data_IF_996529107444
#
_entry.id   IF_996529107444
#
_cell.length_a   1.000
_cell.length_b   1.000
_cell.length_c   1.000
_cell.angle_alpha   90.00
_cell.angle_beta   90.00
_cell.angle_gamma   90.00
#
_symmetry.space_group_name_H-M   'P 1'
#
loop_
_entity.id
_entity.type
_entity.pdbx_description
1 polymer ?
#
# COMPACT_ATOMS: atom_id res chain seq x y z
N UNK A 1 8.64 -1.58 80.57
CA UNK A 1 8.21 -2.48 79.42
C UNK A 1 7.23 -1.12 79.13
N UNK A 2 7.18 -0.81 77.92
CA UNK A 2 6.61 -0.26 76.99
C UNK A 2 5.98 -1.55 75.92
N UNK A 3 4.17 -1.08 76.35
CA UNK A 3 3.53 -2.07 75.48
C UNK A 3 3.77 -1.16 74.01
N UNK A 4 4.11 -2.05 73.25
CA UNK A 4 3.81 -2.10 71.78
C UNK A 4 2.13 -1.24 71.31
N UNK A 5 1.72 -0.54 71.02
CA UNK A 5 0.24 -0.81 70.70
C UNK A 5 -0.04 -1.10 69.51
N UNK A 6 -0.32 -2.43 69.26
CA UNK A 6 -0.65 -3.33 68.06
C UNK A 6 -1.69 -2.66 67.16
N UNK A 7 -2.49 -1.97 67.41
CA UNK A 7 -3.52 -1.33 66.63
C UNK A 7 -2.78 -0.36 65.65
N UNK A 8 -1.44 0.40 66.24
CA UNK A 8 -0.72 1.17 65.12
C UNK A 8 0.12 0.25 64.47
N UNK A 9 0.76 -0.35 64.80
CA UNK A 9 1.68 -1.68 64.05
C UNK A 9 0.36 -2.43 62.63
N UNK A 10 -0.74 -2.37 63.00
CA UNK A 10 -1.82 -3.15 62.13
C UNK A 10 -2.14 -1.80 61.07
N UNK A 11 -2.47 -0.57 61.57
CA UNK A 11 -3.01 0.29 60.95
C UNK A 11 -1.73 0.80 60.03
N UNK A 12 -0.45 0.72 60.19
CA UNK A 12 1.00 0.99 59.76
C UNK A 12 1.06 -0.24 58.23
N UNK A 13 1.21 -1.34 58.97
CA UNK A 13 1.26 -2.14 57.85
C UNK A 13 -0.21 -2.32 56.84
N UNK A 14 -1.66 -2.17 56.84
CA UNK A 14 -2.43 -1.89 55.98
C UNK A 14 -2.34 -0.83 55.01
N UNK A 15 -1.41 0.35 55.91
CA UNK A 15 -1.38 1.45 54.72
C UNK A 15 -0.42 1.05 53.38
N UNK A 16 1.03 0.47 54.45
CA UNK A 16 2.42 0.16 53.74
C UNK A 16 1.94 -1.10 52.33
N UNK A 17 0.70 -1.99 53.02
CA UNK A 17 -0.08 -2.77 51.91
C UNK A 17 -0.51 -1.79 50.74
N UNK A 18 -1.67 -0.91 51.18
CA UNK A 18 -2.62 0.11 50.18
C UNK A 18 -1.54 1.12 49.65
N UNK A 19 -0.13 1.16 50.15
CA UNK A 19 0.44 2.33 48.82
C UNK A 19 0.98 1.28 48.05
N UNK A 20 1.78 -0.08 48.74
CA UNK A 20 2.32 -0.76 47.73
C UNK A 20 1.54 -1.47 46.35
N UNK A 21 0.08 -1.97 46.79
CA UNK A 21 -1.01 -2.34 45.93
C UNK A 21 -1.65 -0.67 45.11
N UNK A 22 -1.30 0.68 45.48
CA UNK A 22 -1.27 1.66 44.40
C UNK A 22 -0.38 2.25 43.07
N UNK A 23 1.10 1.69 43.43
CA UNK A 23 2.00 1.34 42.59
C UNK A 23 2.13 0.15 41.35
N UNK A 24 1.10 -0.47 41.35
CA UNK A 24 1.35 -1.96 40.75
C UNK A 24 0.48 -1.32 39.43
N UNK A 25 -0.53 -0.27 39.62
CA UNK A 25 -1.51 0.35 38.28
C UNK A 25 -0.73 1.32 37.82
N UNK A 26 0.49 1.38 37.36
CA UNK A 26 1.12 1.76 36.03
C UNK A 26 0.06 1.50 34.91
N UNK A 27 -0.20 2.64 34.99
CA UNK A 27 -1.60 3.15 33.49
C UNK A 27 -0.25 3.13 32.36
N UNK A 28 -0.49 2.64 31.30
CA UNK A 28 0.48 2.37 29.88
C UNK A 28 0.22 3.76 29.72
N UNK A 29 0.92 4.98 29.70
CA UNK A 29 0.47 5.52 29.09
C UNK A 29 0.39 5.31 27.35
N UNK A 30 -0.46 5.30 26.87
CA UNK A 30 -0.52 5.05 25.28
C UNK A 30 0.19 6.65 24.67
N UNK A 31 1.48 6.72 24.34
CA UNK A 31 2.15 7.50 23.27
C UNK A 31 1.63 7.30 21.98
N UNK A 32 0.88 7.65 21.51
CA UNK A 32 1.09 7.99 20.27
C UNK A 32 2.41 7.83 19.72
N UNK A 33 2.81 6.87 18.82
CA UNK A 33 4.25 6.38 18.52
C UNK A 33 4.34 7.06 17.32
N UNK A 34 5.76 8.17 17.55
CA UNK A 34 6.00 9.16 16.07
C UNK A 34 6.68 8.01 15.39
N UNK A 35 5.97 8.17 14.23
CA UNK A 35 6.31 7.13 12.79
C UNK A 35 7.17 8.25 11.33
N UNK A 36 8.33 7.68 10.86
CA UNK A 36 8.75 8.25 9.78
C UNK A 36 8.93 7.08 8.96
N UNK A 37 7.60 7.54 7.55
CA UNK A 37 7.89 6.65 6.76
C UNK A 37 8.25 7.75 4.89
N UNK A 38 8.74 6.29 4.44
CA UNK A 38 8.93 6.92 3.07
C UNK A 38 7.89 5.96 1.80
N UNK A 39 7.51 7.20 1.05
CA UNK A 39 6.59 6.17 0.08
C UNK A 39 7.26 6.78 -1.39
N UNK A 40 7.27 5.90 -2.10
CA UNK A 40 7.35 6.00 -3.48
C UNK A 40 6.95 4.98 -4.32
N UNK A 41 6.76 5.12 -6.02
CA UNK A 41 6.50 3.74 -6.40
C UNK A 41 7.67 2.83 -6.51
N UNK A 42 7.67 1.64 -6.38
CA UNK A 42 8.02 0.49 -6.71
C UNK A 42 8.83 0.15 -7.62
N UNK A 43 8.05 0.93 -8.85
CA UNK A 43 8.53 0.23 -10.32
C UNK A 43 8.33 1.73 -10.87
N UNK A 44 9.36 2.13 -12.05
CA UNK A 44 9.49 3.30 -12.88
C UNK A 44 10.16 3.10 -14.12
N UNK A 45 9.91 3.69 -15.38
CA UNK A 45 10.73 3.56 -16.36
C UNK A 45 11.42 4.53 -16.95
N UNK A 46 12.51 4.15 -17.05
CA UNK A 46 13.92 5.46 -17.65
C UNK A 46 13.04 6.40 -18.43
N UNK A 47 13.37 7.51 -17.89
CA UNK A 47 12.97 8.73 -18.33
C UNK A 47 11.74 9.35 -17.78
N UNK A 48 11.26 8.66 -16.74
CA UNK A 48 10.12 8.54 -15.98
C UNK A 48 10.34 9.34 -14.70
N UNK A 49 9.62 10.53 -14.45
CA UNK A 49 9.19 11.16 -13.21
C UNK A 49 8.72 10.65 -12.69
N UNK A 50 9.22 10.45 -11.10
CA UNK A 50 8.25 10.02 -9.77
C UNK A 50 8.07 10.98 -8.75
N UNK A 51 7.41 10.87 -7.46
CA UNK A 51 7.51 11.50 -6.06
C UNK A 51 7.67 10.44 -5.50
N UNK A 52 8.39 10.99 -4.78
CA UNK A 52 9.11 10.36 -3.16
C UNK A 52 8.91 11.15 -2.47
N UNK A 53 8.09 10.92 -0.97
CA UNK A 53 7.81 11.31 0.07
C UNK A 53 7.85 11.09 1.57
N UNK A 54 8.46 11.67 1.96
CA UNK A 54 9.16 11.27 3.34
C UNK A 54 7.93 12.02 4.74
N UNK A 55 6.96 11.37 5.70
CA UNK A 55 5.65 11.40 6.33
C UNK A 55 6.59 11.26 7.76
N UNK A 56 6.05 12.46 8.47
CA UNK A 56 6.20 11.69 9.76
C UNK A 56 4.82 12.65 10.69
N UNK A 57 4.41 11.38 11.61
CA UNK A 57 2.84 12.01 12.18
C UNK A 57 3.31 12.54 13.49
N UNK A 58 4.11 13.34 13.23
CA UNK A 58 4.40 14.44 14.45
C UNK A 58 5.05 15.67 13.60
N UNK A 59 5.51 16.82 15.08
CA UNK A 59 6.02 17.96 14.17
C UNK A 59 7.19 17.84 14.53
N UNK A 60 8.06 18.04 13.07
CA UNK A 60 9.49 17.67 12.62
C UNK A 60 10.18 18.91 12.57
N UNK A 61 11.65 18.50 13.06
CA UNK A 61 12.55 19.73 12.55
C UNK A 61 13.76 19.21 12.37
N UNK A 62 15.02 19.77 11.44
CA UNK A 62 15.86 19.26 11.20
C UNK A 62 15.81 17.66 9.90
N UNK A 63 15.26 18.00 9.05
CA UNK A 63 15.11 17.28 8.45
C UNK A 63 16.34 16.99 7.62
N UNK A 64 16.99 15.42 7.07
CA UNK A 64 18.33 15.69 6.24
C UNK A 64 17.68 14.35 5.61
N UNK A 65 18.07 14.97 4.33
CA UNK A 65 17.89 13.84 2.77
C UNK A 65 18.60 13.01 2.79
N UNK A 66 18.08 11.79 2.35
CA UNK A 66 19.25 10.77 2.10
C UNK A 66 20.02 11.35 0.93
N UNK A 67 20.96 10.36 0.13
CA UNK A 67 21.57 10.27 -0.93
C UNK A 67 20.20 9.82 -2.30
N UNK A 68 20.47 11.00 -3.51
CA UNK A 68 19.65 10.36 -4.52
C UNK A 68 20.84 10.19 -5.83
N UNK A 69 22.30 9.52 -5.34
CA UNK A 69 23.43 9.08 -6.36
C UNK A 69 22.47 8.69 -7.52
N UNK A 70 21.41 7.99 -7.61
CA UNK A 70 20.74 6.88 -8.58
C UNK A 70 20.03 7.36 -9.53
N UNK A 71 19.43 8.31 -8.80
CA UNK A 71 18.35 9.63 -9.53
C UNK A 71 18.68 11.11 -9.74
N UNK A 72 17.84 11.84 -10.88
CA UNK A 72 18.24 12.83 -10.78
C UNK A 72 17.50 13.78 -9.96
N UNK A 73 17.51 14.69 -9.11
CA UNK A 73 16.46 15.40 -8.53
C UNK A 73 16.03 16.53 -9.05
N UNK A 74 14.86 16.81 -9.37
CA UNK A 74 14.18 17.34 -10.53
C UNK A 74 13.72 18.74 -9.70
N UNK A 75 13.21 18.28 -8.24
CA UNK A 75 12.14 19.17 -7.52
C UNK A 75 12.36 19.22 -5.93
N UNK A 76 12.83 19.54 -4.84
CA UNK A 76 12.66 19.11 -3.56
C UNK A 76 13.55 19.39 -2.66
N UNK A 77 13.67 19.80 -1.23
CA UNK A 77 11.86 19.27 -0.57
C UNK A 77 11.17 20.19 -0.57
N UNK A 78 9.62 19.49 -1.38
CA UNK A 78 9.13 20.46 -0.45
C UNK A 78 8.03 19.99 0.61
N UNK A 79 8.32 20.67 1.22
CA UNK A 79 7.23 20.62 2.39
C UNK A 79 6.12 20.85 3.19
N UNK A 80 5.42 20.15 3.67
CA UNK A 80 3.63 20.30 3.45
C UNK A 80 3.69 20.35 4.89
N UNK A 81 2.67 21.15 5.72
CA UNK A 81 2.48 20.59 7.56
C UNK A 81 1.24 20.60 7.32
N UNK A 82 0.26 19.35 7.78
CA UNK A 82 -1.10 19.68 8.77
C UNK A 82 -1.28 19.12 9.62
N UNK A 83 -2.36 19.51 10.46
CA UNK A 83 -2.80 19.57 11.61
C UNK A 83 -4.09 19.67 11.72
N UNK A 84 -4.80 18.31 12.33
CA UNK A 84 -6.05 17.58 11.93
C UNK A 84 -6.56 17.33 13.78
N UNK A 85 -7.77 18.60 14.58
CA UNK A 85 -8.09 18.20 16.06
C UNK A 85 -9.35 17.82 15.41
N UNK A 86 -9.90 16.24 16.38
CA UNK A 86 -10.61 15.66 16.70
C UNK A 86 -11.40 15.47 18.00
N UNK A 87 -12.75 15.59 18.07
CA UNK A 87 -13.50 15.52 19.09
C UNK A 87 -13.92 13.91 18.93
N UNK A 88 -13.67 13.02 19.93
CA UNK A 88 -14.18 11.68 20.20
C UNK A 88 -14.46 11.50 21.60
N UNK A 89 -15.49 11.53 21.89
CA UNK A 89 -16.30 10.29 22.85
C UNK A 89 -15.40 11.50 24.27
N UNK A 90 -15.55 13.12 23.66
CA UNK A 90 -15.59 14.47 24.95
C UNK A 90 -13.80 14.11 24.92
N UNK A 91 -12.99 13.55 24.50
CA UNK A 91 -11.24 13.39 24.00
C UNK A 91 -10.75 14.51 23.02
N UNK A 92 -10.32 15.38 23.19
CA UNK A 92 -9.57 15.81 21.98
C UNK A 92 -8.04 15.09 21.62
N UNK A 93 -8.11 14.53 20.43
CA UNK A 93 -6.99 14.33 19.72
C UNK A 93 -6.56 15.15 18.89
N UNK A 94 -5.26 15.91 18.84
CA UNK A 94 -4.80 16.15 17.75
C UNK A 94 -3.65 15.69 16.59
N UNK A 95 -3.69 15.32 15.51
CA UNK A 95 -2.76 14.83 14.50
C UNK A 95 -2.46 15.68 13.86
N UNK A 96 -1.20 15.89 13.87
CA UNK A 96 -0.39 16.67 13.21
C UNK A 96 0.76 16.02 12.71
N UNK A 97 1.08 16.21 10.92
CA UNK A 97 1.83 15.71 10.02
C UNK A 97 2.61 16.24 9.29
N UNK A 98 3.92 16.45 8.88
CA UNK A 98 4.94 17.15 8.03
C UNK A 98 5.54 15.87 7.14
N UNK A 99 5.44 16.42 5.94
CA UNK A 99 5.44 15.73 5.00
C UNK A 99 6.90 16.13 4.23
N UNK A 100 7.86 15.64 3.31
CA UNK A 100 8.73 16.05 2.59
C UNK A 100 8.92 15.31 1.20
N UNK A 101 8.26 16.50 0.25
CA UNK A 101 8.33 15.71 -1.11
C UNK A 101 9.44 16.01 -2.18
N UNK A 102 10.15 14.68 -2.97
CA UNK A 102 10.88 15.00 -3.83
C UNK A 102 9.89 14.56 -5.47
N UNK A 103 10.16 15.13 -6.13
CA UNK A 103 10.17 14.55 -7.37
C UNK A 103 11.31 14.45 -8.08
N UNK A 104 11.63 13.27 -8.64
CA UNK A 104 13.00 12.56 -9.25
C UNK A 104 12.41 12.02 -10.66
N UNK A 105 13.71 12.00 -11.55
CA UNK A 105 13.73 11.62 -12.26
C UNK A 105 14.62 10.13 -12.79
N UNK A 106 14.07 9.03 -13.04
CA UNK A 106 14.79 7.70 -13.36
C UNK A 106 15.88 8.03 -14.55
N UNK A 107 17.03 8.02 -14.40
CA UNK A 107 18.12 8.18 -15.64
C UNK A 107 18.47 6.93 -16.39
N UNK A 108 18.52 5.72 -16.09
CA UNK A 108 18.68 4.71 -15.91
C UNK A 108 17.84 3.15 -15.31
N UNK A 109 18.28 2.40 -16.16
CA UNK A 109 17.56 1.02 -15.82
C UNK A 109 18.53 0.37 -15.01
N UNK A 110 17.75 -0.51 -13.95
CA UNK A 110 18.29 -1.38 -12.67
C UNK A 110 17.40 -1.29 -11.51
N UNK A 111 18.13 -1.89 -10.61
CA UNK A 111 17.19 -2.11 -9.09
C UNK A 111 18.29 -1.23 -8.02
N UNK A 112 17.42 0.12 -7.47
CA UNK A 112 18.40 1.50 -6.86
C UNK A 112 17.50 1.39 -5.63
N UNK A 113 18.37 1.41 -4.49
CA UNK A 113 18.01 1.39 -2.93
C UNK A 113 18.21 3.27 -2.38
N UNK A 114 17.36 4.18 -2.33
CA UNK A 114 17.30 5.29 -1.74
C UNK A 114 17.55 5.21 -0.13
N UNK A 115 18.56 5.19 0.70
CA UNK A 115 18.61 5.19 1.66
C UNK A 115 17.39 6.21 3.00
N UNK A 116 18.03 5.46 3.68
CA UNK A 116 16.74 5.98 4.79
C UNK A 116 17.08 7.86 5.24
N UNK A 117 16.01 8.43 4.99
CA UNK A 117 16.28 9.99 5.81
C UNK A 117 16.26 10.09 7.63
N UNK A 118 16.54 10.91 7.33
CA UNK A 118 16.22 11.59 9.37
C UNK A 118 15.26 12.80 9.53
N UNK A 119 15.18 12.78 10.51
CA UNK A 119 14.07 14.06 11.03
C UNK A 119 14.44 13.86 12.87
N UNK A 120 14.15 15.17 13.40
CA UNK A 120 14.03 15.18 14.82
C UNK A 120 12.73 15.48 15.04
N UNK A 121 12.18 14.51 16.17
CA UNK A 121 10.95 15.36 16.64
C UNK A 121 10.97 15.27 18.49
N UNK A 122 10.66 16.12 19.48
CA UNK A 122 10.87 15.63 20.61
C UNK A 122 11.94 15.70 21.00
N UNK A 123 13.06 16.35 20.62
CA UNK A 123 14.08 15.79 21.08
C UNK A 123 15.26 14.49 20.36
N UNK A 124 14.33 13.50 19.35
CA UNK A 124 14.67 12.57 19.15
C UNK A 124 14.74 12.44 17.73
N UNK A 125 15.46 11.52 17.41
CA UNK A 125 15.63 11.35 16.27
C UNK A 125 15.00 10.10 15.56
N UNK A 126 14.65 10.43 14.54
CA UNK A 126 13.30 9.07 13.76
C UNK A 126 13.98 8.79 12.34
N UNK A 127 14.09 7.82 12.23
CA UNK A 127 14.60 7.07 10.65
C UNK A 127 13.44 6.56 9.96
N UNK A 128 13.68 6.99 8.64
CA UNK A 128 12.77 6.00 7.45
C UNK A 128 13.03 4.44 7.20
N UNK A 129 12.18 3.91 6.59
CA UNK A 129 12.64 2.79 6.11
C UNK A 129 13.76 3.21 4.55
N UNK A 130 14.58 2.52 4.29
CA UNK A 130 15.30 2.45 2.55
C UNK A 130 14.16 2.44 1.67
N UNK A 131 13.88 2.71 0.63
CA UNK A 131 12.75 2.23 -0.14
C UNK A 131 14.10 1.97 -1.64
N UNK A 132 13.58 0.39 -1.81
CA UNK A 132 14.09 0.06 -3.32
C UNK A 132 13.02 -0.18 -4.09
N UNK A 133 13.66 1.07 -5.60
CA UNK A 133 13.07 1.12 -7.06
C UNK A 133 13.27 0.29 -7.89
N UNK A 134 12.48 -0.30 -8.82
CA UNK A 134 13.43 -1.01 -10.14
C UNK A 134 13.38 0.17 -10.65
N UNK A 135 13.92 0.34 -11.62
CA UNK A 135 13.77 1.07 -12.82
C UNK A 135 13.64 0.31 -14.51
N UNK A 136 12.83 -0.12 -15.02
CA UNK A 136 12.78 -0.83 -16.13
C UNK A 136 13.13 -0.06 -17.15
N UNK A 137 13.42 -1.03 -18.32
CA UNK A 137 14.27 0.01 -19.75
C UNK A 137 12.69 0.15 -20.19
N UNK A 138 12.04 1.49 -20.28
CA UNK A 138 10.99 2.07 -20.88
C UNK A 138 10.76 1.20 -22.17
N UNK A 139 9.36 0.52 -22.68
CA UNK A 139 9.33 0.26 -24.12
C UNK A 139 8.87 1.61 -24.88
N UNK A 140 9.90 1.83 -25.64
CA UNK A 140 9.62 2.98 -26.74
C UNK A 140 8.52 2.53 -27.57
N UNK A 141 7.34 3.27 -26.91
CA UNK A 141 6.02 3.82 -27.92
C UNK A 141 6.72 5.08 -28.32
N UNK A 142 6.62 4.57 -30.04
CA UNK A 142 6.99 5.58 -30.41
C UNK A 142 5.37 6.46 -30.86
N UNK A 143 5.71 7.62 -29.99
CA UNK A 143 4.74 8.35 -29.90
C UNK A 143 4.76 8.98 -31.78
N UNK A 144 4.71 8.63 -32.70
CA UNK A 144 4.95 8.53 -33.90
C UNK A 144 3.09 9.00 -34.07
N UNK A 145 2.66 10.46 -34.07
CA UNK A 145 1.58 10.55 -34.79
C UNK A 145 1.15 9.87 -36.00
N UNK A 146 -0.12 9.08 -35.62
CA UNK A 146 -0.93 8.15 -36.88
C UNK A 146 -2.24 8.85 -36.70
N UNK A 147 -2.55 9.91 -37.31
CA UNK A 147 -3.85 10.42 -37.80
C UNK A 147 -4.19 9.20 -39.28
N UNK A 148 -5.19 8.46 -38.44
CA UNK A 148 -5.82 7.73 -39.64
C UNK A 148 -7.30 7.30 -38.81
N UNK A 149 -8.15 8.08 -39.79
CA UNK A 149 -9.78 7.42 -39.69
C UNK A 149 -10.25 6.29 -39.38
N UNK A 150 -11.10 5.53 -38.54
CA UNK A 150 -12.23 5.00 -38.69
C UNK A 150 -13.20 4.29 -37.73
N UNK A 151 -14.48 5.38 -37.86
CA UNK A 151 -15.50 4.83 -37.93
C UNK A 151 -16.46 3.83 -36.39
N UNK A 152 -17.20 4.58 -35.88
CA UNK A 152 -18.13 3.66 -34.99
C UNK A 152 -18.79 1.94 -35.41
N UNK A 153 -18.50 1.63 -34.01
CA UNK A 153 -19.72 0.76 -33.53
C UNK A 153 -19.78 0.36 -32.48
N UNK A 154 -21.01 0.98 -31.75
CA UNK A 154 -21.15 0.87 -30.51
C UNK A 154 -21.81 -0.85 -30.25
N UNK A 155 -20.74 -1.40 -29.70
CA UNK A 155 -21.48 -2.40 -29.22
C UNK A 155 -20.53 -3.02 -27.43
N UNK A 156 -21.88 -2.28 -26.16
CA UNK A 156 -21.58 -3.23 -25.23
C UNK A 156 -21.00 -4.93 -25.21
N UNK A 157 -19.77 -4.50 -25.17
CA UNK A 157 -19.00 -5.91 -25.41
C UNK A 157 -18.62 -6.29 -23.80
N UNK A 158 -19.61 -6.31 -22.44
CA UNK A 158 -18.49 -7.16 -21.61
C UNK A 158 -17.63 -8.15 -21.86
N UNK A 159 -16.94 -8.18 -21.86
CA UNK A 159 -15.59 -9.22 -21.93
C UNK A 159 -15.64 -9.63 -20.63
N UNK A 160 -16.04 -10.93 -20.47
CA UNK A 160 -15.37 -12.09 -19.06
C UNK A 160 -14.37 -12.43 -20.33
N UNK A 161 -13.39 -11.94 -19.60
CA UNK A 161 -12.09 -12.51 -19.41
C UNK A 161 -11.78 -14.10 -18.37
N UNK A 162 -11.70 -14.98 -19.10
CA UNK A 162 -11.00 -16.22 -18.50
C UNK A 162 -9.81 -16.25 -19.05
N UNK A 163 -8.60 -16.20 -18.06
CA UNK A 163 -7.48 -16.00 -17.90
C UNK A 163 -6.78 -17.51 -18.16
N UNK A 164 -6.47 -17.90 -19.10
CA UNK A 164 -5.09 -19.28 -19.38
C UNK A 164 -4.04 -18.29 -18.69
N UNK A 165 -2.89 -18.86 -18.15
CA UNK A 165 -1.37 -18.47 -17.89
C UNK A 165 -0.85 -17.44 -18.53
N UNK A 166 -1.20 -17.15 -19.71
CA UNK A 166 -0.08 -15.88 -20.81
C UNK A 166 -0.21 -14.46 -20.20
N UNK A 167 0.78 -14.22 -19.16
CA UNK A 167 0.15 -12.72 -18.26
C UNK A 167 0.98 -11.77 -19.57
N UNK A 168 1.12 -11.97 -20.75
CA UNK A 168 1.57 -11.12 -21.88
C UNK A 168 0.73 -10.35 -22.92
N UNK A 169 -0.10 -9.35 -22.26
CA UNK A 169 -0.60 -8.40 -23.52
C UNK A 169 -1.77 -7.68 -22.84
N UNK A 170 -2.87 -8.24 -21.64
CA UNK A 170 -3.70 -7.35 -21.30
C UNK A 170 -3.75 -6.25 -20.45
N UNK A 171 -4.06 -5.49 -20.91
CA UNK A 171 -3.95 -4.41 -20.17
C UNK A 171 -4.78 -4.41 -18.82
N UNK A 172 -5.67 -5.35 -18.33
CA UNK A 172 -6.33 -5.27 -17.06
C UNK A 172 -6.58 -6.95 -16.81
N UNK A 173 -6.16 -7.86 -15.70
CA UNK A 173 -6.50 -9.07 -15.45
C UNK A 173 -6.10 -9.09 -13.74
N UNK A 174 -6.73 -10.30 -13.46
CA UNK A 174 -6.51 -10.73 -11.92
C UNK A 174 -5.73 -12.11 -12.32
N UNK A 175 -4.63 -12.23 -11.40
CA UNK A 175 -3.85 -13.41 -11.51
C UNK A 175 -3.92 -14.35 -9.90
N UNK A 176 -3.90 -15.05 -9.84
CA UNK A 176 -3.53 -16.04 -8.81
C UNK A 176 -2.67 -16.84 -8.84
N UNK A 177 -1.72 -16.50 -7.49
CA UNK A 177 -0.24 -17.70 -7.65
C UNK A 177 -0.21 -17.96 -6.49
N UNK A 178 0.29 -19.24 -6.37
CA UNK A 178 0.56 -19.80 -5.38
C UNK A 178 2.21 -19.96 -5.30
N UNK A 179 2.65 -20.14 -3.47
CA UNK A 179 4.07 -20.14 -3.29
C UNK A 179 4.66 -21.62 -3.92
N UNK A 180 3.74 -22.66 -3.51
CA UNK A 180 3.85 -24.32 -3.94
C UNK A 180 2.83 -24.58 -5.29
N UNK A 181 3.69 -25.83 -6.09
CA UNK A 181 2.68 -26.15 -7.08
C UNK A 181 2.38 -27.74 -6.91
N UNK A 182 3.22 -28.12 -5.75
CA UNK A 182 3.20 -29.41 -5.21
C UNK A 182 3.32 -29.83 -3.76
N UNK A 183 2.64 -30.46 -3.01
CA UNK A 183 2.37 -30.57 -1.54
C UNK A 183 2.09 -32.25 -1.16
N UNK A 184 2.84 -32.54 0.04
CA UNK A 184 2.53 -33.33 0.37
C UNK A 184 1.13 -33.61 1.50
N UNK A 185 0.51 -34.44 1.57
CA UNK A 185 -0.67 -34.75 2.17
C UNK A 185 0.48 -33.47 4.01
N UNK A 186 -0.90 -33.39 4.17
CA UNK A 186 -0.74 -32.11 5.61
C UNK A 186 0.19 -30.63 5.64
N UNK A 187 0.59 -30.67 4.22
CA UNK A 187 1.29 -29.48 3.78
C UNK A 187 0.40 -28.75 3.40
N UNK A 188 0.44 -27.04 3.62
CA UNK A 188 -0.68 -26.16 3.12
C UNK A 188 0.36 -25.43 2.38
N UNK A 189 -0.07 -24.65 1.30
CA UNK A 189 0.33 -23.98 0.05
C UNK A 189 -0.42 -22.05 0.69
N UNK A 190 -0.04 -20.94 -0.11
CA UNK A 190 -0.60 -19.46 -0.03
C UNK A 190 -0.71 -19.33 -1.09
N UNK A 191 -1.91 -19.26 -1.68
CA UNK A 191 -2.91 -18.86 -2.71
C UNK A 191 -2.44 -16.68 -2.47
N UNK A 192 -2.48 -16.08 -3.67
CA UNK A 192 -2.01 -14.87 -3.72
C UNK A 192 -2.90 -14.73 -4.90
N UNK A 193 -3.90 -13.26 -4.35
CA UNK A 193 -4.61 -13.23 -5.35
C UNK A 193 -4.76 -11.55 -6.03
N UNK A 194 -4.23 -11.12 -6.45
CA UNK A 194 -3.70 -10.17 -7.53
C UNK A 194 -4.51 -9.41 -8.60
N UNK A 195 -4.73 -8.45 -8.55
CA UNK A 195 -4.97 -7.41 -9.91
C UNK A 195 -4.06 -6.76 -10.55
N UNK A 196 -4.11 -7.34 -11.77
CA UNK A 196 -2.62 -6.45 -12.27
C UNK A 196 -3.30 -5.47 -13.68
N UNK A 197 -3.15 -4.54 -13.27
CA UNK A 197 -3.79 -3.27 -14.43
C UNK A 197 -2.48 -1.99 -14.97
N UNK A 198 -2.91 -1.81 -16.57
CA UNK A 198 -2.57 -0.64 -16.96
C UNK A 198 -3.46 0.30 -17.36
N UNK A 199 -4.79 0.53 -16.48
CA UNK A 199 -5.68 1.23 -16.61
C UNK A 199 -5.69 2.02 -15.26
N UNK A 200 -6.39 2.70 -15.40
CA UNK A 200 -7.18 4.04 -14.04
C UNK A 200 -8.02 3.12 -13.63
N UNK A 201 -8.05 2.80 -12.02
CA UNK A 201 -9.10 1.82 -11.78
C UNK A 201 -9.80 3.21 -10.78
N UNK A 202 -11.19 3.16 -10.83
CA UNK A 202 -11.89 3.82 -9.92
C UNK A 202 -12.58 3.26 -8.87
N UNK A 203 -12.71 1.43 -8.96
CA UNK A 203 -13.14 0.49 -8.24
C UNK A 203 -13.36 -0.30 -8.53
N UNK A 204 -14.02 -1.15 -7.50
CA UNK A 204 -14.22 -2.85 -7.74
C UNK A 204 -15.94 -3.10 -7.48
N UNK A 205 -16.47 -3.93 -8.33
CA UNK A 205 -17.85 -4.37 -8.18
C UNK A 205 -17.74 -6.21 -8.36
N UNK A 206 -18.81 -6.53 -7.43
CA UNK A 206 -19.59 -8.23 -8.01
C UNK A 206 -17.71 -8.51 -7.47
N UNK A 207 -17.01 -8.46 -6.60
CA UNK A 207 -15.85 -10.21 -6.64
C UNK A 207 -16.63 -10.88 -5.89
N UNK A 208 -16.30 -11.65 -6.46
CA UNK A 208 -16.61 -13.44 -5.97
C UNK A 208 -14.98 -14.18 -6.39
N UNK A 209 -15.17 -14.35 -5.40
CA UNK A 209 -13.85 -15.65 -5.43
C UNK A 209 -14.10 -16.92 -5.27
N UNK A 210 -12.80 -17.66 -6.25
CA UNK A 210 -13.07 -19.08 -6.02
C UNK A 210 -13.37 -19.88 -4.43
N UNK A 211 -14.62 -20.95 -4.64
CA UNK A 211 -14.43 -21.68 -4.02
C UNK A 211 -13.69 -22.82 -3.13
N UNK A 212 -12.62 -22.54 -3.91
CA UNK A 212 -11.33 -23.64 -3.19
C UNK A 212 -11.43 -25.01 -3.33
N UNK A 213 -12.49 -25.52 -3.93
CA UNK A 213 -13.07 -27.02 -4.23
C UNK A 213 -11.83 -27.88 -4.07
N UNK A 214 -11.55 -28.51 -2.88
CA UNK A 214 -11.14 -29.90 -2.48
C UNK A 214 -9.83 -29.60 -2.56
N UNK A 215 -9.86 -28.18 -1.41
CA UNK A 215 -9.35 -27.49 -0.50
C UNK A 215 -9.75 -27.42 0.96
N UNK A 216 -9.48 -27.05 1.83
CA UNK A 216 -9.61 -26.87 3.13
C UNK A 216 -9.05 -25.28 3.17
N UNK A 217 -9.61 -24.22 3.46
CA UNK A 217 -8.64 -22.55 3.43
C UNK A 217 -9.23 -21.58 4.22
N UNK A 218 -8.65 -21.12 4.82
CA UNK A 218 -8.30 -19.64 5.78
C UNK A 218 -7.56 -18.36 5.19
N UNK A 219 -8.71 -17.34 5.48
CA UNK A 219 -8.25 -16.41 5.03
C UNK A 219 -6.64 -15.99 5.62
N UNK A 220 -5.97 -15.37 5.07
CA UNK A 220 -4.58 -14.71 5.55
C UNK A 220 -4.55 -13.49 5.83
N UNK A 221 -4.88 -12.81 4.38
CA UNK A 221 -5.12 -11.09 4.19
C UNK A 221 -6.36 -11.20 3.50
N UNK A 222 -7.27 -10.45 3.65
CA UNK A 222 -8.25 -9.46 3.01
C UNK A 222 -8.40 -8.59 3.35
N UNK A 223 -7.60 -7.53 2.80
CA UNK A 223 -8.17 -6.24 2.75
C UNK A 223 -8.98 -5.63 2.35
N UNK A 224 -9.82 -4.66 3.15
CA UNK A 224 -11.02 -3.91 3.05
C UNK A 224 -11.01 -2.31 2.28
N UNK A 225 -9.99 -2.13 1.79
CA UNK A 225 -9.10 -1.43 0.84
C UNK A 225 -8.02 -2.19 -0.04
N UNK A 226 -8.24 -1.90 -0.81
CA UNK A 226 -6.93 -2.36 -2.38
C UNK A 226 -6.40 -1.02 -2.38
N UNK A 227 -4.51 -1.44 -1.91
CA UNK A 227 -3.80 -0.31 -1.97
C UNK A 227 -3.08 -0.83 -3.11
N UNK A 228 -3.41 0.12 -4.14
CA UNK A 228 -2.62 0.11 -5.35
C UNK A 228 -1.24 0.36 -5.55
N UNK A 229 -0.36 -0.06 -6.00
CA UNK A 229 1.47 -0.50 -6.05
C UNK A 229 1.97 -0.77 -8.16
N UNK A 230 2.64 0.28 -8.10
CA UNK A 230 3.59 -0.45 -9.55
C UNK A 230 4.14 -1.41 -9.55
N UNK A 231 4.39 -2.16 -9.81
CA UNK A 231 5.18 -3.53 -10.26
C UNK A 231 5.97 -3.82 -11.38
N UNK A 232 6.84 -4.19 -11.48
CA UNK A 232 7.67 -4.75 -12.59
C UNK A 232 7.14 -6.05 -13.63
N UNK A 233 6.53 -6.69 -13.98
CA UNK A 233 5.52 -8.16 -14.19
C UNK A 233 6.69 -7.88 -15.65
N UNK A 234 7.57 -9.14 -15.82
CA UNK A 234 7.55 -9.65 -17.41
C UNK A 234 8.48 -8.19 -17.95
N UNK A 235 9.05 -7.08 -17.03
CA UNK A 235 9.72 -6.05 -18.15
C UNK A 235 8.78 -5.08 -18.64
N UNK A 236 7.02 -5.18 -18.13
CA UNK A 236 6.18 -4.31 -18.38
C UNK A 236 5.76 -3.78 -16.80
N UNK A 237 5.42 -2.38 -16.79
CA UNK A 237 4.86 -1.84 -15.26
C UNK A 237 3.39 -2.04 -15.27
N UNK A 238 2.73 -2.38 -14.63
CA UNK A 238 1.12 -2.59 -14.11
C UNK A 238 1.11 -1.65 -12.63
N UNK A 239 0.15 -1.63 -12.52
CA UNK A 239 -0.36 -1.20 -11.27
C UNK A 239 -1.19 -2.42 -10.61
N UNK A 240 -0.90 -2.53 -9.66
CA UNK A 240 -1.16 -3.60 -8.32
C UNK A 240 -1.79 -3.80 -7.84
N UNK A 241 -3.08 -4.88 -7.16
CA UNK A 241 -3.33 -4.62 -6.04
C UNK A 241 -3.55 -5.99 -5.38
N UNK A 242 -3.35 -6.30 -4.13
CA UNK A 242 -3.28 -7.78 -3.44
C UNK A 242 -4.96 -7.34 -3.12
N UNK A 243 -6.01 -8.56 -3.71
CA UNK A 243 -7.09 -8.48 -3.39
C UNK A 243 -7.32 -9.74 -2.30
N UNK A 244 -6.75 -10.97 -2.29
CA UNK A 244 -6.85 -11.66 -0.98
C UNK A 244 -5.11 -12.57 -0.83
N UNK A 245 -4.84 -12.54 0.30
CA UNK A 245 -4.11 -13.68 0.45
C UNK A 245 -4.97 -15.21 1.09
N UNK A 246 -4.71 -16.60 0.49
CA UNK A 246 -5.54 -17.40 1.31
C UNK A 246 -4.48 -18.49 1.30
N UNK A 247 -4.80 -19.76 2.79
CA UNK A 247 -4.04 -20.61 3.04
C UNK A 247 -5.00 -21.69 2.64
N UNK A 248 -4.43 -22.56 1.87
CA UNK A 248 -4.83 -23.62 1.30
C UNK A 248 -4.32 -24.88 1.46
N UNK A 249 -5.39 -25.82 2.45
CA UNK A 249 -4.44 -27.38 2.65
C UNK A 249 -5.49 -28.32 1.55
N UNK A 250 -4.66 -29.27 1.11
CA UNK A 250 -5.10 -30.30 0.40
C UNK A 250 -6.50 -30.99 0.78
N UNK A 251 -7.20 -31.54 1.26
CA UNK A 251 -8.43 -32.53 1.23
C UNK A 251 -8.25 -33.90 0.95
N UNK A 252 -7.25 -34.19 -0.72
CA UNK A 252 -7.31 -35.43 -0.98
C UNK A 252 -6.10 -35.15 -1.92
N UNK A 253 -5.58 -36.47 -2.31
CA UNK A 253 -4.84 -36.74 -3.81
C UNK A 253 -4.97 -36.57 -4.44
N UNK A 254 -3.98 -36.38 -5.79
CA UNK A 254 -3.82 -35.98 -7.10
C UNK A 254 -4.25 -34.96 -7.40
N UNK A 255 -4.76 -34.49 -8.60
CA UNK A 255 -4.62 -33.11 -9.35
C UNK A 255 -5.46 -31.92 -8.52
N UNK A 256 -5.41 -30.99 -8.29
CA UNK A 256 -6.33 -30.12 -7.50
C UNK A 256 -6.62 -28.67 -8.53
N UNK A 257 -7.05 -28.37 -9.05
CA UNK A 257 -7.23 -26.97 -9.60
C UNK A 257 -8.25 -25.72 -8.90
N UNK A 258 -7.60 -24.66 -8.68
CA UNK A 258 -8.12 -23.61 -8.47
C UNK A 258 -9.39 -23.04 -9.25
N UNK A 259 -10.37 -23.24 -9.44
CA UNK A 259 -11.06 -22.32 -9.72
C UNK A 259 -10.97 -20.85 -10.38
N UNK A 260 -11.57 -20.01 -11.17
CA UNK A 260 -11.24 -19.14 -12.07
C UNK A 260 -12.28 -17.86 -10.90
N UNK A 261 -11.65 -16.79 -11.23
CA UNK A 261 -12.78 -15.77 -10.12
C UNK A 261 -13.67 -14.74 -10.79
N UNK A 262 -14.52 -14.15 -10.67
CA UNK A 262 -14.79 -13.51 -11.49
C UNK A 262 -15.45 -11.73 -10.27
N UNK A 263 -14.90 -10.89 -11.17
CA UNK A 263 -14.76 -9.68 -10.74
C UNK A 263 -14.48 -8.71 -11.47
N UNK A 264 -15.83 -7.32 -11.49
CA UNK A 264 -16.33 -6.56 -12.27
C UNK A 264 -15.50 -4.85 -11.58
N UNK A 265 -14.28 -4.74 -12.23
CA UNK A 265 -14.07 -3.60 -12.40
C UNK A 265 -13.83 -2.03 -13.04
N UNK A 266 -14.38 -0.68 -12.25
CA UNK A 266 -14.49 0.14 -12.85
C UNK A 266 -13.38 1.04 -13.19
N UNK A 267 -13.24 1.20 -14.73
CA UNK A 267 -12.27 2.17 -14.58
C UNK A 267 -12.46 3.54 -15.43
N UNK A 268 -11.73 4.46 -15.22
CA UNK A 268 -11.65 5.85 -15.76
C UNK A 268 -11.44 6.16 -16.81
N UNK A 269 -11.68 6.32 -18.07
CA UNK A 269 -11.36 6.48 -19.47
C UNK A 269 -11.92 8.01 -19.44
N UNK A 270 -10.66 8.86 -20.03
CA UNK A 270 -10.97 10.36 -20.51
C UNK A 270 -11.59 10.49 -21.53
N UNK A 271 -12.91 11.07 -21.34
CA UNK A 271 -13.57 11.59 -22.66
C UNK A 271 -13.17 12.79 -23.24
N UNK A 272 -12.95 12.81 -24.45
CA UNK A 272 -12.32 14.21 -25.09
C UNK A 272 -14.33 14.89 -25.13
N UNK A 273 -13.72 15.76 -24.21
CA UNK A 273 -14.51 17.12 -24.55
C UNK A 273 -14.82 17.82 -25.41
N UNK A 274 -15.84 18.19 -25.97
CA UNK A 274 -15.88 19.59 -27.50
C UNK A 274 -15.32 20.71 -27.04
N UNK A 275 -15.57 20.96 -25.91
CA UNK A 275 -15.25 22.47 -24.90
C UNK A 275 -13.69 22.76 -24.69
N UNK A 276 -13.11 23.47 -24.98
CA UNK A 276 -11.92 23.99 -25.08
C UNK A 276 -10.86 23.91 -23.38
N UNK A 277 -12.04 24.59 -23.01
CA UNK A 277 -12.14 24.97 -21.36
C UNK A 277 -11.79 23.66 -20.65
N UNK A 278 -12.86 22.41 -21.07
CA UNK A 278 -12.58 21.50 -20.08
C UNK A 278 -10.72 20.46 -20.45
N UNK A 279 -10.58 20.63 -21.64
CA UNK A 279 -8.79 20.22 -21.54
C UNK A 279 -8.43 21.05 -20.63
N UNK A 280 -8.30 22.26 -20.81
CA UNK A 280 -7.21 22.98 -20.12
C UNK A 280 -7.72 22.48 -18.54
N UNK A 281 -8.56 22.63 -17.92
CA UNK A 281 -8.72 21.99 -16.52
C UNK A 281 -8.48 20.67 -16.06
N UNK A 282 -8.11 19.71 -16.89
CA UNK A 282 -7.84 18.43 -17.17
C UNK A 282 -8.76 17.03 -17.11
N UNK A 283 -9.68 17.91 -17.90
CA UNK A 283 -10.54 16.57 -18.71
C UNK A 283 -11.60 16.16 -18.02
N UNK A 284 -12.58 15.68 -18.70
CA UNK A 284 -13.88 14.97 -18.46
C UNK A 284 -13.72 13.65 -18.23
N UNK A 285 -13.87 12.65 -17.29
CA UNK A 285 -13.39 11.45 -16.82
C UNK A 285 -14.59 10.83 -16.93
N UNK A 286 -14.90 9.55 -17.39
CA UNK A 286 -16.40 8.65 -17.19
C UNK A 286 -15.33 7.48 -17.00
N UNK A 287 -16.59 7.18 -15.72
CA UNK A 287 -16.40 5.56 -15.32
C UNK A 287 -17.06 4.49 -15.79
N UNK A 288 -16.44 3.72 -16.55
CA UNK A 288 -17.02 2.55 -17.38
C UNK A 288 -17.16 1.44 -16.38
#
# INVERSE_FOLDING_TARGET
>A
MKSINLHKVLKLKQIVILTLLLSVFGIPAFADDVTFTANAPRAVEVGEQFRLQFTLNAKGSNFSEPDFADFQVLSGPNTSSSSSIQWVNGKMSQNTSNTFTYILLATKAGTFTIPAATVKSGGKTYQSAPITIEVVAGSSQNTASSQQQQQTNNQSNTQTTTINSDLSGDDLFVAITTDKKSLYQGQYLVATIKLYTKKDVAGFEDVKFPPFTGFWSSDLEAPQQVTLQRENVNGQIYTTGLLKKVLLMPQRSGELTIDPMEITILTRTRVRSNNPFDDFFGGSYRTV
#
